data_IF_398236364357
#
_entry.id   IF_398236364357
#
_cell.length_a   1.000
_cell.length_b   1.000
_cell.length_c   1.000
_cell.angle_alpha   90.00
_cell.angle_beta   90.00
_cell.angle_gamma   90.00
#
_symmetry.space_group_name_H-M   'P 1'
#
loop_
_entity.id
_entity.type
_entity.pdbx_description
1 polymer ?
#
# COMPACT_ATOMS: atom_id res chain seq x y z
N UNK A 1 -2.68 -6.84 9.23
CA UNK A 1 -3.15 -6.48 7.80
C UNK A 1 -2.79 -4.98 8.09
N UNK A 2 -2.12 -4.13 7.57
CA UNK A 2 -2.07 -2.25 7.92
C UNK A 2 -2.22 -1.38 6.78
N UNK A 3 -3.03 -0.76 6.18
CA UNK A 3 -3.10 0.32 5.00
C UNK A 3 -2.67 1.54 5.07
N UNK A 4 -2.08 1.70 3.68
CA UNK A 4 -1.56 2.76 3.35
C UNK A 4 -1.49 3.66 2.55
N UNK A 5 -1.60 4.99 2.09
CA UNK A 5 -1.59 5.83 1.50
C UNK A 5 0.19 6.42 0.96
N UNK A 6 0.22 6.10 -0.36
CA UNK A 6 1.30 6.68 -0.64
C UNK A 6 1.29 8.23 -1.45
N UNK A 7 1.52 8.99 -1.36
CA UNK A 7 1.08 10.13 -2.49
C UNK A 7 2.31 10.34 -3.34
N UNK A 8 1.87 10.70 -4.15
CA UNK A 8 2.57 10.79 -5.72
C UNK A 8 2.76 9.52 -6.82
N UNK A 9 1.87 8.35 -6.51
CA UNK A 9 1.41 7.70 -7.49
C UNK A 9 0.43 7.40 -7.64
N UNK A 10 0.40 6.97 -8.88
CA UNK A 10 -1.05 6.82 -10.02
C UNK A 10 -1.45 5.80 -9.39
N UNK A 11 -1.26 5.13 -8.88
CA UNK A 11 -1.99 3.85 -8.03
C UNK A 11 -1.46 3.86 -6.54
N UNK A 12 -2.06 4.30 -5.40
CA UNK A 12 -1.60 5.07 -4.05
C UNK A 12 -1.53 4.10 -2.91
N UNK A 13 -2.81 3.53 -3.27
CA UNK A 13 -3.68 2.80 -2.20
C UNK A 13 -2.55 1.29 -1.36
N UNK A 14 -2.26 0.70 -0.84
CA UNK A 14 -1.34 -0.39 -0.48
C UNK A 14 -2.17 -1.20 0.49
N UNK A 15 -1.94 -2.28 0.86
CA UNK A 15 -1.86 -3.17 2.16
C UNK A 15 -1.06 -4.18 2.38
N UNK A 16 -0.29 -3.94 3.43
CA UNK A 16 0.82 -4.80 4.39
C UNK A 16 -0.02 -6.37 4.98
N UNK A 17 0.50 -7.38 4.80
CA UNK A 17 -0.18 -8.77 5.28
C UNK A 17 1.57 -9.38 5.60
N UNK A 18 1.37 -8.74 6.70
CA UNK A 18 2.83 -9.20 8.10
C UNK A 18 2.53 -10.61 7.97
N UNK A 19 1.95 -11.73 8.14
CA UNK A 19 1.62 -12.91 8.04
C UNK A 19 2.27 -13.40 6.58
N UNK A 20 1.85 -12.90 5.78
CA UNK A 20 2.32 -13.28 4.33
C UNK A 20 3.93 -12.86 3.61
N UNK A 21 4.27 -11.84 4.53
CA UNK A 21 5.47 -10.88 3.84
C UNK A 21 5.34 -10.16 2.99
N UNK A 22 4.20 -9.73 2.92
CA UNK A 22 3.51 -8.87 1.14
C UNK A 22 3.03 -7.72 1.40
N UNK A 23 3.46 -6.50 0.78
CA UNK A 23 3.06 -5.41 0.64
C UNK A 23 2.29 -5.54 -0.87
N UNK A 24 1.15 -5.26 -1.00
CA UNK A 24 -0.04 -5.77 -2.12
C UNK A 24 -0.37 -3.94 -2.33
N UNK A 25 -0.35 -3.31 -3.81
CA UNK A 25 -1.13 -2.43 -4.48
C UNK A 25 -2.61 -2.31 -4.69
N UNK A 26 -3.52 -1.66 -4.38
CA UNK A 26 -4.82 -2.16 -4.99
C UNK A 26 -4.82 -2.19 -6.34
N UNK A 27 -4.27 -1.61 -7.07
CA UNK A 27 -4.23 -2.10 -8.79
C UNK A 27 -2.79 -2.91 -8.83
N UNK A 28 -2.52 -3.54 -7.93
CA UNK A 28 -1.61 -4.73 -8.66
C UNK A 28 -2.20 -5.78 -9.58
N UNK A 29 -3.65 -5.72 -9.80
CA UNK A 29 -4.34 -6.73 -10.53
C UNK A 29 -4.14 -5.98 -11.91
N UNK A 30 -3.22 -5.12 -12.05
CA UNK A 30 -3.51 -4.40 -13.67
C UNK A 30 -1.86 -3.91 -14.00
N UNK A 31 -0.80 -3.64 -13.24
CA UNK A 31 0.65 -4.12 -13.57
C UNK A 31 1.62 -3.64 -12.20
N UNK A 32 1.19 -3.13 -11.48
CA UNK A 32 2.13 -2.91 -10.05
C UNK A 32 2.07 -4.66 -9.17
N UNK A 33 3.29 -5.30 -9.55
CA UNK A 33 3.38 -6.67 -8.90
C UNK A 33 2.84 -6.02 -7.16
N UNK A 34 3.14 -7.28 -5.88
CA UNK A 34 3.44 -7.40 -4.99
C UNK A 34 4.98 -7.33 -5.07
N UNK A 35 5.05 -6.60 -3.36
CA UNK A 35 6.32 -6.31 -2.91
C UNK A 35 6.19 -7.23 -1.66
N UNK A 36 7.24 -7.38 -1.24
CA UNK A 36 7.88 -7.37 0.12
C UNK A 36 7.91 -6.43 1.40
N UNK A 37 7.75 -7.09 2.24
CA UNK A 37 7.51 -5.51 3.00
C UNK A 37 8.60 -5.10 3.79
N UNK A 38 9.40 -5.34 3.28
CA UNK A 38 10.97 -4.77 3.47
C UNK A 38 11.40 -3.74 2.14
N UNK A 39 10.65 -4.01 1.10
CA UNK A 39 10.71 -3.47 -0.30
C UNK A 39 9.99 -2.16 0.02
N UNK A 40 8.58 -2.53 0.32
CA UNK A 40 7.84 -1.64 0.93
C UNK A 40 8.47 -0.39 1.77
N UNK A 41 8.77 -1.19 2.56
CA UNK A 41 9.33 0.01 4.01
C UNK A 41 10.77 0.60 3.27
N UNK A 42 11.29 0.73 2.58
CA UNK A 42 12.59 1.06 1.97
C UNK A 42 12.15 2.00 1.13
N UNK A 43 11.26 1.88 -0.15
CA UNK A 43 11.37 2.52 -0.94
C UNK A 43 9.84 3.86 -0.76
N UNK A 44 8.73 3.23 0.46
CA UNK A 44 7.71 3.98 0.30
C UNK A 44 7.06 4.63 1.81
N UNK A 45 7.47 3.16 2.63
CA UNK A 45 7.06 4.23 4.03
C UNK A 45 7.62 5.54 4.39
N UNK A 46 8.75 5.68 3.96
CA UNK A 46 9.07 7.21 4.84
C UNK A 46 8.06 8.58 4.27
N UNK A 47 7.40 8.14 2.85
CA UNK A 47 6.40 8.89 2.65
C UNK A 47 4.86 8.07 2.38
N UNK A 48 4.21 7.06 3.17
CA UNK A 48 3.93 6.61 3.20
C UNK A 48 2.52 7.26 4.65
N UNK A 49 1.37 7.56 4.26
CA UNK A 49 0.20 7.70 5.41
C UNK A 49 -0.48 6.16 6.00
N UNK A 50 -0.37 6.22 7.15
CA UNK A 50 -1.37 4.67 7.27
C UNK A 50 -3.15 5.47 7.66
N UNK A 51 -3.42 4.49 6.83
CA UNK A 51 -4.92 4.86 6.38
C UNK A 51 -5.90 3.83 7.00
N UNK A 52 -6.95 3.96 7.33
CA UNK A 52 -8.34 3.29 7.46
C UNK A 52 -8.60 1.89 6.79
N UNK A 53 -9.09 0.75 7.18
CA UNK A 53 -9.52 0.01 5.90
C UNK A 53 -10.46 0.49 4.83
N UNK A 54 -11.40 1.17 5.76
CA UNK A 54 -12.05 2.38 4.95
C UNK A 54 -11.87 2.82 3.70
N UNK A 55 -10.94 3.88 3.98
CA UNK A 55 -10.17 4.87 3.47
C UNK A 55 -9.68 3.64 1.67
N UNK A 56 -9.32 3.27 2.50
CA UNK A 56 -8.31 1.84 1.10
C UNK A 56 -9.20 1.31 0.68
N UNK A 57 -10.59 1.15 0.68
CA UNK A 57 -11.65 0.11 0.22
C UNK A 57 -11.89 1.38 -1.15
N UNK A 58 -12.64 2.56 -0.35
CA UNK A 58 -13.22 3.16 -1.18
C UNK A 58 -12.41 4.51 -2.07
N UNK A 59 -10.86 4.08 -1.87
CA UNK A 59 -9.88 4.82 -2.47
C UNK A 59 -10.02 6.63 -2.43
N UNK A 60 -10.19 6.48 -0.32
CA UNK A 60 -10.51 8.13 -0.58
C UNK A 60 -9.10 8.56 0.23
N UNK A 61 -8.10 9.73 0.10
CA UNK A 61 -7.24 9.95 0.47
C UNK A 61 -7.28 10.34 1.90
N UNK A 62 -6.81 10.74 2.91
CA UNK A 62 -6.46 10.72 4.15
C UNK A 62 -6.23 12.51 4.55
#
# INVERSE_FOLDING_TARGET
MSYYYVPGMAEPFWVLADDLDIAHNRASDTDMGDLTIAEFTEWYLPRAIRITVEQYRNGTKP
#
